data_IF_692113396794
#
_entry.id   IF_692113396794
#
_cell.length_a   1.000
_cell.length_b   1.000
_cell.length_c   1.000
_cell.angle_alpha   90.00
_cell.angle_beta   90.00
_cell.angle_gamma   90.00
#
_symmetry.space_group_name_H-M   'P 1'
#
loop_
_entity.id
_entity.type
_entity.pdbx_description
1 polymer ?
#
# COMPACT_ATOMS: atom_id res chain seq x y z
N UNK A 1 -13.84 -4.30 0.48
CA UNK A 1 -13.11 -3.26 1.33
C UNK A 1 -12.02 -3.52 1.17
N UNK A 2 -11.35 -2.34 1.37
CA UNK A 2 -9.45 -1.58 1.48
C UNK A 2 -9.33 -2.47 3.11
N UNK A 3 -8.01 -3.29 3.04
CA UNK A 3 -7.71 -3.76 4.20
C UNK A 3 -5.68 -3.15 4.33
N UNK A 4 -5.70 -2.08 4.02
CA UNK A 4 -4.15 -1.29 3.64
C UNK A 4 -3.91 -0.85 4.99
N UNK A 5 -4.79 -0.42 6.09
CA UNK A 5 -4.35 -0.53 7.70
C UNK A 5 -4.70 -0.88 8.83
N UNK A 6 -4.44 -2.00 9.82
CA UNK A 6 -5.25 -2.91 10.55
C UNK A 6 -4.80 -2.28 11.90
N UNK A 7 -5.60 -1.64 12.62
CA UNK A 7 -5.28 -0.72 13.93
C UNK A 7 -5.37 -1.75 15.09
N UNK A 8 -4.45 -2.10 15.43
CA UNK A 8 -4.79 -2.63 16.79
C UNK A 8 -5.36 -1.70 18.04
N UNK A 9 -6.29 -2.17 19.01
CA UNK A 9 -6.45 -1.62 20.22
C UNK A 9 -7.32 -2.32 21.39
N UNK A 10 -6.23 -2.76 22.74
CA UNK A 10 -6.62 -3.08 23.69
C UNK A 10 -8.37 -3.55 23.75
N UNK A 11 -8.73 -4.49 23.92
CA UNK A 11 -10.36 -4.60 24.38
C UNK A 11 -10.65 -4.52 25.44
N UNK A 12 -9.53 -4.38 26.78
CA UNK A 12 -9.55 -4.07 27.95
C UNK A 12 -9.52 -2.28 28.21
N UNK A 13 -9.54 -2.07 27.22
CA UNK A 13 -9.40 0.01 27.21
C UNK A 13 -10.37 0.22 26.41
N UNK A 14 -11.79 0.10 26.81
CA UNK A 14 -12.88 0.49 25.90
C UNK A 14 -12.80 2.38 25.47
N UNK A 15 -11.96 3.41 26.07
CA UNK A 15 -12.10 4.56 25.97
C UNK A 15 -10.82 4.59 24.60
N UNK A 16 -9.82 3.67 24.18
CA UNK A 16 -8.79 3.75 23.57
C UNK A 16 -9.74 3.39 21.84
N UNK A 17 -10.25 2.19 22.31
CA UNK A 17 -11.40 1.54 21.12
C UNK A 17 -12.25 2.77 20.57
N UNK A 18 -12.98 3.21 21.42
CA UNK A 18 -13.45 4.50 20.58
C UNK A 18 -13.32 5.76 20.12
N UNK A 19 -11.67 5.94 19.95
CA UNK A 19 -11.01 6.78 19.22
C UNK A 19 -10.26 6.13 18.07
N UNK A 20 -10.55 4.61 17.78
CA UNK A 20 -10.18 4.11 16.94
C UNK A 20 -10.58 4.43 15.37
N UNK A 21 -11.80 5.28 15.32
CA UNK A 21 -12.10 5.53 14.10
C UNK A 21 -11.40 6.74 13.68
N UNK A 22 -10.89 7.40 14.44
CA UNK A 22 -10.24 8.73 14.19
C UNK A 22 -9.66 8.82 13.31
N UNK A 23 -8.56 8.12 13.33
CA UNK A 23 -7.25 8.35 12.18
C UNK A 23 -8.17 7.19 10.85
N UNK A 24 -8.76 6.77 10.51
CA UNK A 24 -9.77 6.10 9.51
C UNK A 24 -9.34 4.63 8.95
N UNK A 25 -8.30 3.94 10.02
CA UNK A 25 -8.20 2.91 9.61
C UNK A 25 -9.15 1.89 8.99
N UNK A 26 -8.27 0.98 7.59
CA UNK A 26 -9.75 0.58 7.40
C UNK A 26 -10.10 -0.85 7.78
N UNK A 27 -9.29 -0.81 8.69
CA UNK A 27 -9.71 -2.11 9.95
C UNK A 27 -9.39 -1.85 11.01
N UNK A 28 -10.35 -1.88 12.31
CA UNK A 28 -10.19 -1.51 14.00
C UNK A 28 -10.46 -3.29 14.58
N UNK A 29 -8.76 -3.60 15.14
CA UNK A 29 -8.70 -4.55 15.52
C UNK A 29 -9.06 -4.72 17.19
N UNK A 30 -10.12 -4.71 17.55
CA UNK A 30 -10.39 -5.15 19.35
C UNK A 30 -10.04 -6.29 19.55
N UNK A 31 -8.39 -6.55 20.60
CA UNK A 31 -7.84 -7.21 20.82
C UNK A 31 -8.08 -7.71 22.17
N UNK A 32 -8.60 -9.30 22.23
CA UNK A 32 -8.68 -10.52 23.15
C UNK A 32 -7.62 -11.02 23.68
N UNK A 33 -6.45 -10.74 23.14
CA UNK A 33 -5.08 -11.67 22.85
C UNK A 33 -4.28 -11.64 23.92
N UNK A 34 -2.82 -11.06 23.32
CA UNK A 34 -1.50 -10.66 23.72
C UNK A 34 -1.87 -9.28 24.85
N UNK A 35 -2.86 -8.41 24.17
CA UNK A 35 -2.83 -6.80 24.53
C UNK A 35 -3.66 -7.10 25.97
N UNK A 36 -4.37 -7.75 26.37
CA UNK A 36 -5.57 -8.18 27.31
C UNK A 36 -4.75 -9.18 28.46
N UNK A 37 -4.19 -8.68 29.71
CA UNK A 37 -3.62 -9.84 30.79
C UNK A 37 -4.98 -10.83 30.63
N UNK A 38 -4.54 -11.91 31.41
CA UNK A 38 -5.15 -13.37 31.72
C UNK A 38 -6.64 -12.70 32.76
N UNK A 39 -5.79 -12.45 33.89
CA UNK A 39 -7.22 -12.20 34.83
C UNK A 39 -7.98 -11.08 34.51
N UNK A 40 -8.11 -10.23 33.21
CA UNK A 40 -8.53 -9.25 32.95
C UNK A 40 -9.45 -9.47 31.68
N UNK A 41 -9.31 -10.74 31.16
CA UNK A 41 -9.85 -11.12 29.77
C UNK A 41 -11.50 -11.57 30.10
N UNK A 42 -12.35 -11.52 31.80
CA UNK A 42 -13.75 -11.73 31.59
C UNK A 42 -14.46 -9.92 31.61
N UNK A 43 -13.10 -9.29 31.60
CA UNK A 43 -13.93 -8.23 32.06
C UNK A 43 -13.99 -7.33 30.53
N UNK A 44 -12.81 -7.36 29.43
CA UNK A 44 -12.60 -7.16 28.45
C UNK A 44 -13.53 -7.30 27.59
N UNK A 45 -14.06 -8.73 27.55
CA UNK A 45 -15.37 -9.54 26.95
C UNK A 45 -16.49 -8.90 26.97
N UNK A 46 -17.10 -8.15 28.47
CA UNK A 46 -18.04 -7.84 28.92
C UNK A 46 -18.06 -5.98 28.05
N UNK A 47 -16.41 -5.39 28.00
CA UNK A 47 -16.23 -4.68 27.11
C UNK A 47 -16.55 -4.39 25.82
N UNK A 48 -15.83 -5.59 25.25
CA UNK A 48 -16.61 -5.80 23.85
C UNK A 48 -18.01 -5.87 23.67
N UNK A 49 -18.70 -6.66 24.37
CA UNK A 49 -20.47 -6.92 23.68
C UNK A 49 -20.58 -5.43 23.93
N UNK A 50 -20.05 -4.47 24.98
CA UNK A 50 -20.87 -3.07 25.13
C UNK A 50 -20.60 -2.42 24.08
N UNK A 51 -19.18 -2.47 23.67
CA UNK A 51 -18.97 -1.53 22.44
C UNK A 51 -19.06 -1.90 21.67
N UNK A 52 -19.36 -3.57 20.88
CA UNK A 52 -20.01 -4.01 19.62
C UNK A 52 -21.78 -3.52 19.55
N UNK A 53 -22.15 -3.22 20.65
CA UNK A 53 -23.73 -2.60 21.47
C UNK A 53 -23.45 -1.09 21.35
N UNK A 54 -22.54 -0.32 21.33
CA UNK A 54 -22.86 0.90 21.00
C UNK A 54 -23.07 1.61 20.18
N UNK A 55 -24.17 2.35 19.78
CA UNK A 55 -24.32 3.20 18.07
C UNK A 55 -23.84 4.29 18.08
N UNK A 56 -23.64 4.62 18.92
CA UNK A 56 -22.00 6.00 18.39
C UNK A 56 -20.93 5.23 17.87
N UNK A 57 -20.70 4.47 18.31
CA UNK A 57 -19.08 3.88 17.90
C UNK A 57 -19.28 2.97 16.71
N UNK A 58 -20.57 2.23 16.55
CA UNK A 58 -20.97 2.42 15.24
C UNK A 58 -21.16 3.10 14.12
N UNK A 59 -21.94 3.37 14.34
CA UNK A 59 -22.01 4.93 13.59
C UNK A 59 -20.74 5.77 13.17
N UNK A 60 -19.65 6.16 14.09
CA UNK A 60 -18.07 6.16 14.13
C UNK A 60 -17.54 5.73 13.16
N UNK A 61 -17.31 3.67 13.55
CA UNK A 61 -16.56 3.23 12.37
C UNK A 61 -17.57 3.04 10.71
N UNK A 62 -18.82 3.25 10.59
CA UNK A 62 -19.32 3.11 9.16
C UNK A 62 -19.22 4.78 8.90
N UNK A 63 -18.67 5.78 9.87
CA UNK A 63 -18.47 6.57 8.40
C UNK A 63 -17.39 7.15 8.60
N UNK A 64 -16.23 5.79 9.50
CA UNK A 64 -14.73 5.83 8.78
C UNK A 64 -14.84 4.67 7.80
N UNK A 65 -15.43 4.47 6.88
CA UNK A 65 -15.68 2.72 6.30
C UNK A 65 -15.01 1.78 6.64
N UNK A 66 -14.68 1.70 8.21
CA UNK A 66 -13.82 0.86 9.11
C UNK A 66 -14.62 -0.31 8.87
N UNK A 67 -13.83 -2.20 8.67
CA UNK A 67 -14.18 -3.18 9.07
C UNK A 67 -14.02 -3.31 10.14
N UNK A 68 -14.87 -3.80 11.26
CA UNK A 68 -14.67 -4.16 12.42
C UNK A 68 -14.18 -5.84 12.49
N UNK A 69 -12.58 -5.94 13.23
CA UNK A 69 -12.31 -7.12 13.69
C UNK A 69 -12.47 -7.41 15.08
N UNK A 70 -12.35 -8.30 15.21
CA UNK A 70 -11.66 -9.15 17.19
C UNK A 70 -11.04 -10.27 17.32
N UNK A 71 -10.04 -10.00 17.79
CA UNK A 71 -9.07 -11.09 17.80
C UNK A 71 -8.97 -11.79 18.78
N UNK A 72 -9.69 -13.23 18.36
CA UNK A 72 -9.63 -14.02 19.79
C UNK A 72 -8.92 -14.64 20.55
N UNK A 73 -8.41 -14.84 21.60
CA UNK A 73 -8.03 -15.74 22.27
C UNK A 73 -7.78 -16.82 22.39
N UNK A 74 -6.55 -16.89 22.20
CA UNK A 74 -6.53 -18.70 22.49
C UNK A 74 -6.65 -19.32 24.20
N UNK A 75 -6.54 -18.21 25.25
CA UNK A 75 -6.94 -18.96 26.15
C UNK A 75 -8.25 -19.93 26.35
N UNK A 76 -9.43 -19.24 25.68
CA UNK A 76 -10.74 -19.63 25.82
C UNK A 76 -11.71 -18.71 24.52
N UNK A 77 -11.43 -19.48 23.64
CA UNK A 77 -12.19 -18.65 22.19
C UNK A 77 -13.53 -19.15 21.87
N UNK A 78 -14.33 -19.60 22.61
CA UNK A 78 -15.67 -20.21 23.18
C UNK A 78 -16.07 -19.02 23.45
N UNK A 79 -15.48 -18.66 24.95
CA UNK A 79 -16.33 -17.36 25.37
C UNK A 79 -15.78 -16.01 24.79
N UNK A 80 -14.81 -16.23 23.84
CA UNK A 80 -14.65 -14.75 22.98
C UNK A 80 -15.46 -14.58 22.18
N UNK A 81 -16.04 -15.71 21.29
CA UNK A 81 -17.15 -15.79 21.00
C UNK A 81 -18.35 -15.84 20.98
N UNK A 82 -18.65 -16.23 22.49
CA UNK A 82 -19.99 -16.05 23.54
C UNK A 82 -20.35 -14.44 23.55
N UNK A 83 -19.23 -13.49 23.67
CA UNK A 83 -19.13 -12.35 24.02
C UNK A 83 -19.43 -11.46 23.13
N UNK A 84 -19.18 -12.01 21.46
CA UNK A 84 -19.37 -11.21 20.35
C UNK A 84 -20.53 -11.63 19.98
N UNK A 85 -21.30 -12.77 20.22
CA UNK A 85 -22.50 -13.27 19.91
C UNK A 85 -23.82 -12.83 20.87
N UNK A 86 -23.31 -12.42 21.79
CA UNK A 86 -23.75 -11.18 23.04
C UNK A 86 -24.58 -10.14 22.27
N UNK A 87 -23.84 -9.28 21.46
CA UNK A 87 -23.84 -8.45 21.35
C UNK A 87 -24.66 -7.54 20.21
N UNK A 88 -25.25 -6.68 20.28
CA UNK A 88 -26.47 -6.67 19.14
C UNK A 88 -26.19 -6.51 17.78
N UNK A 89 -24.76 -6.15 17.58
CA UNK A 89 -24.50 -6.47 16.34
C UNK A 89 -23.07 -7.53 15.99
N UNK A 90 -22.69 -7.98 15.74
CA UNK A 90 -21.47 -8.74 15.51
C UNK A 90 -20.16 -7.93 14.46
N UNK A 91 -19.04 -8.60 14.63
CA UNK A 91 -18.21 -7.48 14.33
C UNK A 91 -18.11 -8.83 13.01
N UNK A 92 -17.31 -7.83 11.68
CA UNK A 92 -17.42 -8.39 10.02
C UNK A 92 -16.48 -9.38 9.78
N UNK A 93 -15.44 -9.49 10.90
CA UNK A 93 -14.47 -10.45 10.91
C UNK A 93 -13.98 -10.92 12.54
N UNK A 94 -13.12 -11.66 12.78
CA UNK A 94 -12.79 -12.54 13.97
C UNK A 94 -11.21 -12.51 13.18
N UNK A 95 -9.76 -12.39 14.41
CA UNK A 95 -8.68 -13.20 13.92
C UNK A 95 -8.58 -14.24 14.90
N UNK A 96 -8.17 -15.29 14.07
CA UNK A 96 -7.65 -16.51 14.67
C UNK A 96 -6.00 -15.90 14.95
N UNK A 97 -5.68 -15.68 16.35
CA UNK A 97 -4.25 -15.96 16.73
C UNK A 97 -3.76 -16.87 16.67
N UNK A 98 -2.04 -16.97 16.47
CA UNK A 98 -1.81 -18.32 16.15
C UNK A 98 -1.70 -19.43 15.20
N UNK A 99 -2.42 -19.64 14.07
CA UNK A 99 -2.16 -20.03 13.37
C UNK A 99 -2.06 -20.69 12.76
N UNK A 100 -2.24 -22.33 13.21
CA UNK A 100 -1.32 -23.25 12.86
C UNK A 100 -1.50 -24.19 11.50
N UNK A 101 -2.09 -24.34 11.09
CA UNK A 101 -3.08 -25.12 10.27
C UNK A 101 -4.87 -24.66 9.79
N UNK A 102 -5.12 -25.81 8.79
CA UNK A 102 -6.76 -25.69 8.53
C UNK A 102 -7.67 -26.00 9.65
N UNK A 103 -7.14 -26.85 10.64
CA UNK A 103 -7.83 -27.90 11.96
C UNK A 103 -8.20 -26.72 12.28
N UNK A 104 -7.15 -26.05 12.95
CA UNK A 104 -7.52 -24.59 13.51
C UNK A 104 -8.50 -23.34 13.31
N UNK A 105 -8.51 -23.12 11.84
CA UNK A 105 -9.55 -22.54 10.89
C UNK A 105 -10.88 -23.26 11.00
N UNK A 106 -11.19 -24.44 11.01
CA UNK A 106 -12.35 -25.31 11.07
C UNK A 106 -12.78 -25.14 12.50
N UNK A 107 -11.88 -25.56 13.68
CA UNK A 107 -12.10 -25.33 14.77
C UNK A 107 -13.00 -23.49 15.17
N UNK A 108 -12.19 -22.76 15.05
CA UNK A 108 -12.57 -21.51 14.75
C UNK A 108 -14.14 -21.06 14.40
N UNK A 109 -14.17 -21.56 12.73
CA UNK A 109 -15.72 -21.44 12.02
C UNK A 109 -16.56 -22.32 12.37
N UNK A 110 -16.38 -23.06 12.94
CA UNK A 110 -17.41 -24.24 13.82
C UNK A 110 -17.99 -23.46 14.81
N UNK A 111 -17.25 -22.89 16.08
CA UNK A 111 -17.30 -22.29 17.17
C UNK A 111 -18.33 -20.61 16.38
N UNK A 112 -17.85 -19.99 15.34
CA UNK A 112 -18.61 -18.88 14.76
C UNK A 112 -20.23 -19.18 14.30
N UNK A 113 -20.09 -20.53 13.58
CA UNK A 113 -21.25 -21.29 13.23
C UNK A 113 -22.56 -21.73 14.37
N UNK A 114 -21.66 -22.44 15.45
CA UNK A 114 -22.62 -22.41 16.40
C UNK A 114 -23.34 -21.60 16.96
N UNK A 115 -22.60 -20.27 17.26
CA UNK A 115 -23.64 -18.90 17.58
C UNK A 115 -24.05 -18.14 16.71
N UNK A 116 -24.73 -18.77 14.89
CA UNK A 116 -25.28 -18.32 13.83
C UNK A 116 -24.12 -17.02 13.55
N UNK A 117 -23.06 -16.88 13.90
CA UNK A 117 -22.55 -15.90 13.02
C UNK A 117 -21.70 -15.90 11.57
N UNK A 118 -21.93 -14.87 10.88
CA UNK A 118 -21.79 -14.89 9.80
C UNK A 118 -20.41 -14.03 9.60
N UNK A 119 -19.68 -14.39 10.37
CA UNK A 119 -18.25 -13.59 10.75
C UNK A 119 -17.13 -14.25 9.66
N UNK A 120 -16.40 -13.38 9.16
CA UNK A 120 -15.42 -14.19 8.65
C UNK A 120 -13.84 -14.17 9.25
N UNK A 121 -13.16 -14.89 8.71
CA UNK A 121 -11.80 -15.33 9.35
C UNK A 121 -10.38 -14.66 9.19
N UNK A 122 -9.69 -14.00 9.90
CA UNK A 122 -8.23 -13.54 9.41
C UNK A 122 -7.35 -14.24 10.25
N UNK A 123 -6.53 -14.84 9.34
CA UNK A 123 -5.67 -16.10 10.31
C UNK A 123 -4.37 -15.45 10.33
N UNK A 124 -3.99 -14.86 11.28
CA UNK A 124 -2.31 -15.05 11.99
C UNK A 124 -1.55 -15.73 11.75
N UNK A 125 -0.53 -15.96 10.95
CA UNK A 125 0.43 -16.66 11.10
C UNK A 125 1.45 -15.92 11.51
N UNK A 126 1.90 -16.31 12.45
CA UNK A 126 3.10 -15.82 13.21
C UNK A 126 4.09 -17.23 13.93
N UNK A 127 3.89 -18.10 13.78
CA UNK A 127 4.95 -19.21 14.56
C UNK A 127 5.21 -20.45 13.09
N UNK A 128 6.02 -21.13 13.67
CA UNK A 128 6.95 -21.85 12.43
C UNK A 128 6.24 -23.18 11.54
N UNK A 129 4.87 -23.42 12.66
CA UNK A 129 3.83 -24.42 11.79
C UNK A 129 3.04 -24.15 10.99
N UNK A 130 2.45 -22.31 11.01
CA UNK A 130 1.47 -22.06 10.51
C UNK A 130 2.30 -21.17 9.20
N UNK A 131 3.49 -20.82 9.11
CA UNK A 131 4.50 -20.46 7.97
C UNK A 131 4.76 -21.98 7.13
N UNK A 132 4.74 -22.78 7.35
CA UNK A 132 4.81 -24.41 6.97
C UNK A 132 3.70 -24.55 6.72
N UNK A 133 2.32 -24.41 6.78
CA UNK A 133 0.72 -24.55 6.54
C UNK A 133 0.54 -23.48 5.93
N UNK A 134 1.14 -22.11 5.39
CA UNK A 134 0.46 -21.22 5.30
C UNK A 134 -0.54 -21.11 3.81
N UNK A 135 -0.25 -22.17 3.26
CA UNK A 135 -0.84 -22.53 2.04
C UNK A 135 -2.60 -23.05 2.20
N UNK A 136 -2.48 -24.16 3.17
CA UNK A 136 -3.45 -24.92 3.40
C UNK A 136 -4.12 -24.46 4.69
N UNK A 137 -3.74 -23.54 5.15
CA UNK A 137 -4.47 -22.15 6.23
C UNK A 137 -5.11 -21.25 4.85
N UNK A 138 -4.54 -20.54 3.84
CA UNK A 138 -5.11 -19.48 2.95
C UNK A 138 -6.07 -20.27 2.25
N UNK A 139 -6.16 -21.69 1.46
CA UNK A 139 -7.16 -22.57 1.16
C UNK A 139 -8.40 -22.58 1.36
N UNK A 140 -8.36 -22.09 2.97
CA UNK A 140 -9.15 -22.82 3.94
C UNK A 140 -10.20 -22.05 3.59
N UNK A 141 -11.86 -22.42 3.07
CA UNK A 141 -12.99 -21.70 2.72
C UNK A 141 -13.29 -20.20 3.72
N UNK A 142 -13.31 -20.94 4.83
CA UNK A 142 -13.36 -19.57 5.71
C UNK A 142 -11.86 -18.30 5.97
N UNK A 143 -11.02 -18.86 5.69
CA UNK A 143 -10.19 -17.59 5.42
C UNK A 143 -10.51 -16.75 4.71
N UNK A 144 -10.10 -15.03 4.93
CA UNK A 144 -10.56 -14.29 4.05
C UNK A 144 -9.04 -13.15 4.40
N UNK A 145 -8.50 -13.55 5.01
CA UNK A 145 -7.27 -12.82 4.83
C UNK A 145 -6.14 -13.85 5.46
N UNK A 146 -4.93 -13.77 5.29
CA UNK A 146 -3.77 -14.09 6.02
C UNK A 146 -3.04 -12.73 6.56
N UNK A 147 -2.91 -12.63 8.13
CA UNK A 147 -2.46 -11.56 8.86
C UNK A 147 -0.64 -12.22 9.27
N UNK A 148 0.50 -11.17 8.78
CA UNK A 148 1.57 -11.87 9.36
C UNK A 148 2.54 -11.74 10.26
N UNK A 149 2.46 -12.34 11.64
CA UNK A 149 3.32 -11.96 12.66
C UNK A 149 4.87 -12.26 13.25
N UNK A 150 5.70 -10.83 12.68
CA UNK A 150 7.43 -11.31 12.78
C UNK A 150 7.74 -11.25 14.26
N UNK A 151 7.06 -10.72 14.97
CA UNK A 151 7.82 -10.69 16.54
C UNK A 151 7.34 -11.85 17.30
N UNK A 152 6.09 -12.70 17.18
CA UNK A 152 6.04 -14.07 17.29
C UNK A 152 6.88 -15.48 16.96
N UNK A 153 6.71 -15.07 15.27
CA UNK A 153 7.35 -15.86 14.55
C UNK A 153 9.16 -16.19 15.27
N UNK A 154 9.34 -14.71 15.01
CA UNK A 154 11.04 -14.67 16.08
C UNK A 154 11.16 -15.43 16.93
N UNK A 155 10.10 -15.43 17.96
CA UNK A 155 10.44 -15.89 19.32
C UNK A 155 10.33 -17.72 19.23
N UNK A 156 9.35 -18.31 18.42
CA UNK A 156 9.09 -19.37 18.34
C UNK A 156 10.31 -20.23 17.24
N UNK A 157 10.63 -19.30 16.95
CA UNK A 157 11.97 -20.19 16.10
C UNK A 157 13.16 -19.83 16.19
N UNK A 158 13.19 -19.04 17.48
CA UNK A 158 14.65 -18.42 18.14
C UNK A 158 15.50 -17.42 17.52
N UNK A 159 14.96 -16.50 16.60
CA UNK A 159 15.43 -15.84 15.62
C UNK A 159 15.43 -14.19 16.55
N UNK A 160 16.55 -13.56 16.39
CA UNK A 160 16.53 -11.97 16.66
C UNK A 160 16.17 -10.76 15.96
N UNK A 161 15.21 -10.52 16.24
CA UNK A 161 14.35 -8.96 15.39
C UNK A 161 15.39 -8.01 14.72
N UNK A 162 15.22 -7.53 13.62
CA UNK A 162 16.29 -6.65 13.66
C UNK A 162 15.72 -5.68 12.66
N UNK A 163 16.31 -4.43 12.38
CA UNK A 163 15.18 -3.34 11.46
C UNK A 163 15.41 -3.40 10.68
N UNK A 164 15.94 -4.19 9.61
CA UNK A 164 16.30 -4.76 8.23
C UNK A 164 15.45 -6.30 8.41
N UNK A 165 14.58 -6.62 9.43
CA UNK A 165 13.56 -7.28 9.03
C UNK A 165 13.85 -8.71 8.30
N UNK A 166 15.26 -9.26 8.02
CA UNK A 166 15.92 -10.02 7.26
C UNK A 166 16.08 -11.74 8.16
N UNK A 167 15.56 -11.87 9.13
CA UNK A 167 15.15 -13.20 9.60
C UNK A 167 14.23 -13.57 9.41
N UNK A 168 12.64 -12.60 9.11
CA UNK A 168 11.55 -13.25 8.90
C UNK A 168 11.18 -13.13 7.19
N UNK A 169 12.13 -12.80 6.64
CA UNK A 169 11.93 -12.66 4.93
C UNK A 169 11.02 -13.79 4.10
N UNK A 170 12.25 -15.15 4.68
CA UNK A 170 11.22 -16.29 4.05
C UNK A 170 9.69 -16.27 4.57
N UNK A 171 9.27 -16.42 6.17
CA UNK A 171 7.99 -16.06 6.33
C UNK A 171 7.42 -15.00 5.77
N UNK A 172 7.70 -14.19 5.42
CA UNK A 172 6.86 -13.04 4.85
C UNK A 172 6.67 -13.41 3.80
N UNK A 173 7.25 -13.85 2.64
CA UNK A 173 7.23 -14.12 1.22
C UNK A 173 6.25 -15.25 1.17
N UNK A 174 6.43 -16.37 2.25
CA UNK A 174 5.70 -17.44 2.37
C UNK A 174 4.15 -17.41 2.10
N UNK A 175 4.02 -16.59 2.97
CA UNK A 175 2.12 -15.87 3.68
C UNK A 175 1.81 -15.11 2.73
N UNK A 176 2.38 -13.71 2.03
CA UNK A 176 1.97 -13.09 0.82
C UNK A 176 2.04 -14.39 -0.50
N UNK A 177 2.43 -14.96 -0.35
CA UNK A 177 2.60 -15.71 -1.76
C UNK A 177 1.30 -16.84 -1.80
N UNK A 178 1.10 -17.39 -0.63
CA UNK A 178 -0.06 -18.23 -0.40
C UNK A 178 -1.22 -17.61 -0.47
N UNK A 179 -1.34 -16.30 0.42
CA UNK A 179 -2.57 -16.02 0.23
C UNK A 179 -2.89 -15.21 -1.17
N UNK A 180 -2.19 -15.17 -1.91
CA UNK A 180 -1.82 -14.94 -3.23
C UNK A 180 -2.83 -16.09 -4.29
N UNK A 181 -1.76 -17.43 -3.83
CA UNK A 181 -2.45 -18.53 -4.41
C UNK A 181 -3.60 -19.05 -3.94
N UNK A 182 -4.69 -18.08 -2.77
CA UNK A 182 -5.60 -18.61 -2.40
C UNK A 182 -6.84 -17.37 -2.94
N UNK A 183 -6.45 -16.57 -3.08
CA UNK A 183 -7.26 -15.12 -3.70
C UNK A 183 -7.41 -14.54 -2.75
N UNK A 184 -7.17 -14.51 -1.58
CA UNK A 184 -7.22 -13.66 -0.40
C UNK A 184 -6.30 -12.50 0.09
N UNK A 185 -6.68 -11.89 0.96
CA UNK A 185 -6.12 -10.67 1.62
C UNK A 185 -4.26 -11.10 1.81
N UNK A 186 -3.32 -10.27 1.57
CA UNK A 186 -2.34 -10.36 2.92
C UNK A 186 -1.96 -9.26 3.79
N UNK A 187 -1.95 -8.99 4.79
CA UNK A 187 -1.18 -8.35 5.96
C UNK A 187 -0.21 -8.26 6.57
N UNK A 188 0.53 -7.28 6.64
CA UNK A 188 1.93 -7.42 6.96
C UNK A 188 2.62 -6.95 8.88
N UNK A 189 3.46 -7.29 8.87
CA UNK A 189 3.82 -7.26 10.37
C UNK A 189 4.00 -5.88 11.06
N UNK A 190 3.62 -5.59 12.13
CA UNK A 190 4.13 -4.28 12.96
C UNK A 190 5.42 -3.82 12.71
N UNK A 191 5.11 -2.48 12.64
CA UNK A 191 6.15 -1.86 13.05
C UNK A 191 6.73 -1.62 14.40
N UNK A 192 7.27 -1.84 15.00
CA UNK A 192 7.28 -1.03 16.58
C UNK A 192 7.54 0.14 17.26
N UNK A 193 8.59 0.80 16.37
CA UNK A 193 8.76 2.02 16.51
C UNK A 193 8.27 3.14 15.65
N UNK A 194 6.55 4.00 16.60
CA UNK A 194 5.85 4.32 16.36
C UNK A 194 6.64 5.95 16.48
N UNK A 195 7.30 6.25 16.96
CA UNK A 195 7.96 7.23 16.79
C UNK A 195 8.60 7.77 15.19
N UNK A 196 9.26 6.58 14.94
CA UNK A 196 9.90 6.67 13.42
C UNK A 196 9.19 6.69 12.65
N UNK A 197 8.53 7.53 11.44
CA UNK A 197 7.50 7.32 10.56
C UNK A 197 8.10 7.32 9.03
N UNK A 198 9.91 7.45 9.16
CA UNK A 198 10.69 7.10 8.53
C UNK A 198 10.64 5.92 8.03
N UNK A 199 11.19 5.48 9.17
CA UNK A 199 11.55 3.62 9.25
C UNK A 199 10.22 3.08 8.70
N UNK A 200 8.82 3.72 9.12
CA UNK A 200 7.61 2.68 9.11
C UNK A 200 7.21 2.99 7.41
N UNK A 201 7.40 3.62 7.11
CA UNK A 201 7.04 4.53 5.64
C UNK A 201 7.71 3.43 4.59
N UNK A 202 9.25 3.50 5.07
CA UNK A 202 10.00 2.59 3.98
C UNK A 202 9.84 0.93 4.54
N UNK A 203 9.50 0.56 5.75
CA UNK A 203 9.13 -0.74 5.93
C UNK A 203 7.76 -1.21 4.68
N UNK A 204 6.85 -0.24 4.91
CA UNK A 204 5.23 -0.27 4.42
C UNK A 204 5.44 -0.84 2.90
N UNK A 205 6.92 0.11 2.21
CA UNK A 205 7.05 0.30 1.39
C UNK A 205 7.99 -1.57 0.61
N UNK A 206 8.45 -1.57 1.28
CA UNK A 206 8.47 -3.43 1.51
C UNK A 206 7.90 -4.17 1.28
N UNK A 207 6.50 -3.57 1.98
CA UNK A 207 5.44 -5.20 2.20
C UNK A 207 4.37 -4.85 0.91
N UNK A 208 4.62 -3.23 0.31
CA UNK A 208 4.09 -3.60 -0.69
C UNK A 208 4.65 -3.83 -2.05
N UNK A 209 6.00 -3.78 -1.81
CA UNK A 209 7.07 -4.64 -3.08
C UNK A 209 6.77 -6.01 -2.80
N UNK A 210 6.61 -6.30 -1.54
CA UNK A 210 6.20 -8.21 -1.62
C UNK A 210 4.94 -8.67 -1.92
N UNK A 211 3.69 -7.43 -1.77
CA UNK A 211 2.75 -7.86 -2.61
C UNK A 211 1.83 -7.95 -1.67
N UNK A 212 2.00 -7.21 -0.42
CA UNK A 212 1.18 -6.96 0.68
C UNK A 212 0.45 -6.28 0.38
N UNK A 213 -1.31 -6.64 1.09
CA UNK A 213 -2.27 -5.48 0.75
C UNK A 213 -2.87 -4.29 1.58
N UNK A 214 -1.62 -4.99 3.12
CA UNK A 214 -1.85 -4.00 3.92
C UNK A 214 -0.87 -4.45 4.96
N UNK A 215 -0.90 -3.60 6.14
CA UNK A 215 -0.35 -3.57 7.07
C UNK A 215 -0.69 -3.46 8.80
N UNK A 216 -0.27 -4.20 9.77
CA UNK A 216 -0.85 -3.89 11.04
C UNK A 216 -0.22 -2.61 12.12
N UNK A 217 -0.83 -1.91 12.56
CA UNK A 217 -0.68 -0.77 13.17
C UNK A 217 -0.99 -0.66 14.55
N UNK A 218 -0.06 -0.59 15.53
CA UNK A 218 -0.37 -0.74 16.87
C UNK A 218 -0.49 0.81 17.45
N UNK A 219 -0.19 2.02 16.80
CA UNK A 219 -0.85 3.24 17.15
C UNK A 219 -1.56 3.91 16.13
N UNK A 220 -2.43 5.18 16.60
CA UNK A 220 -2.77 5.72 15.35
C UNK A 220 -2.17 6.59 14.41
N UNK A 221 -1.00 6.81 15.05
CA UNK A 221 -0.12 7.87 13.95
C UNK A 221 0.73 7.30 13.31
N UNK A 222 0.55 5.67 13.23
CA UNK A 222 0.49 4.91 11.89
C UNK A 222 -0.07 4.52 10.70
N UNK A 223 -1.35 4.85 11.12
CA UNK A 223 -2.78 4.79 9.92
C UNK A 223 -2.28 5.54 8.98
N UNK A 224 -1.99 6.86 9.05
CA UNK A 224 -1.59 7.94 7.54
C UNK A 224 -0.53 7.53 6.49
N UNK A 225 0.53 7.22 7.24
CA UNK A 225 1.42 6.84 6.75
C UNK A 225 0.74 5.51 5.95
N UNK A 226 0.75 4.51 6.64
CA UNK A 226 0.62 3.60 6.20
C UNK A 226 -0.45 3.37 4.64
N UNK A 227 -1.63 3.93 5.15
CA UNK A 227 -2.54 4.09 4.07
C UNK A 227 -1.90 4.89 2.70
N UNK A 228 -1.26 5.73 3.04
CA UNK A 228 -0.78 6.79 1.92
C UNK A 228 0.43 5.50 1.00
N UNK A 229 1.41 4.72 2.00
CA UNK A 229 1.51 4.20 0.87
C UNK A 229 1.27 2.96 0.20
N UNK A 230 0.27 2.54 0.85
CA UNK A 230 -0.31 1.36 -0.19
C UNK A 230 -1.31 2.18 -1.44
N UNK A 231 -1.31 3.35 -0.78
CA UNK A 231 -2.21 4.12 -2.31
C UNK A 231 -1.44 4.61 -2.93
N UNK A 232 -1.65 3.71 -4.47
CA UNK A 232 -0.79 4.29 -5.49
C UNK A 232 -0.95 5.50 -5.90
N UNK A 233 0.22 6.08 -6.27
CA UNK A 233 0.52 7.33 -7.11
C UNK A 233 -0.26 7.79 -8.25
N UNK A 234 -0.53 8.81 -8.22
CA UNK A 234 -1.38 9.25 -9.53
C UNK A 234 -1.20 8.87 -10.70
N UNK A 235 0.66 8.61 -11.21
CA UNK A 235 1.57 8.75 -11.84
C UNK A 235 1.43 6.80 -12.86
N UNK A 236 1.66 6.36 -11.28
CA UNK A 236 1.35 4.91 -11.40
C UNK A 236 -0.37 4.46 -11.86
N UNK A 237 -1.34 4.92 -11.46
CA UNK A 237 -2.44 5.09 -11.32
C UNK A 237 -2.83 5.27 -13.01
N UNK A 238 -2.66 6.07 -13.56
CA UNK A 238 -2.31 6.80 -15.10
C UNK A 238 -1.76 5.82 -15.89
N UNK A 239 -0.93 5.25 -15.37
CA UNK A 239 0.12 4.52 -16.38
C UNK A 239 -1.16 2.71 -16.60
N UNK A 240 -1.70 2.39 -15.33
CA UNK A 240 -2.11 0.99 -15.32
C UNK A 240 -3.25 1.23 -16.57
N UNK A 241 -4.47 2.62 -15.98
CA UNK A 241 -5.37 2.53 -16.99
C UNK A 241 -5.10 2.45 -18.01
N UNK A 242 -4.13 3.37 -18.78
CA UNK A 242 -3.45 3.30 -19.82
C UNK A 242 -3.39 1.62 -20.72
N UNK A 243 -2.21 0.96 -19.75
CA UNK A 243 -2.20 -0.43 -20.13
C UNK A 243 -3.79 -1.10 -20.06
N UNK A 244 -4.67 -1.10 -19.46
CA UNK A 244 -5.64 -1.60 -19.35
C UNK A 244 -6.48 -1.32 -20.82
N UNK A 245 -6.69 -0.01 -20.61
CA UNK A 245 -7.10 0.38 -22.09
C UNK A 245 -6.88 -0.06 -23.60
N UNK A 246 -5.36 -0.15 -23.52
CA UNK A 246 -4.84 -0.34 -24.39
C UNK A 246 -4.81 -1.95 -24.82
N UNK A 247 -5.28 -2.90 -23.48
CA UNK A 247 -5.68 -3.90 -23.89
C UNK A 247 -7.10 -4.56 -24.83
N UNK A 248 -8.02 -3.92 -24.22
CA UNK A 248 -9.43 -3.47 -24.75
C UNK A 248 -9.27 -3.35 -25.68
N UNK A 249 -8.75 -2.18 -26.16
CA UNK A 249 -8.42 -1.89 -27.27
C UNK A 249 -7.64 -3.13 -28.55
N UNK A 250 -7.22 -3.72 -27.98
CA UNK A 250 -6.51 -4.87 -29.00
C UNK A 250 -7.17 -5.89 -28.50
N UNK A 251 -7.99 -6.36 -27.51
CA UNK A 251 -8.91 -7.71 -27.43
C UNK A 251 -9.78 -7.05 -28.94
N UNK A 252 -10.62 -6.34 -28.73
CA UNK A 252 -11.30 -5.52 -29.55
C UNK A 252 -10.90 -5.81 -31.57
N UNK A 253 -9.70 -5.52 -31.74
CA UNK A 253 -9.01 -5.29 -32.54
C UNK A 253 -8.07 -6.55 -32.75
N UNK A 254 -8.50 -8.18 -32.06
CA UNK A 254 -8.20 -8.88 -32.55
C UNK A 254 -6.22 -9.12 -32.23
N UNK A 255 -5.54 -8.22 -31.49
CA UNK A 255 -4.21 -8.19 -31.56
C UNK A 255 -3.93 -8.81 -30.18
N UNK A 256 -2.58 -9.67 -30.14
CA UNK A 256 -2.45 -10.16 -28.55
C UNK A 256 -1.34 -9.83 -28.51
N UNK A 257 -0.89 -9.08 -28.63
CA UNK A 257 0.22 -8.19 -28.37
C UNK A 257 0.26 -6.83 -28.77
N UNK A 258 0.59 -6.17 -27.56
CA UNK A 258 0.35 -4.70 -28.21
C UNK A 258 1.53 -3.81 -27.34
N UNK A 259 1.93 -2.44 -28.01
CA UNK A 259 2.77 -2.00 -27.25
C UNK A 259 2.20 -0.66 -26.63
N UNK A 260 2.49 -0.20 -25.32
CA UNK A 260 2.41 0.71 -24.69
C UNK A 260 3.79 1.86 -24.16
N UNK A 261 3.86 2.72 -24.77
CA UNK A 261 4.50 3.73 -24.02
C UNK A 261 6.34 3.13 -24.35
N UNK A 262 6.40 2.60 -25.56
CA UNK A 262 7.57 1.79 -26.35
C UNK A 262 7.77 0.46 -26.10
N UNK A 263 7.08 -0.18 -24.46
CA UNK A 263 7.35 -1.40 -23.90
C UNK A 263 6.10 -2.50 -24.24
N UNK A 264 6.63 -3.65 -25.01
CA UNK A 264 6.09 -4.91 -25.05
C UNK A 264 4.84 -4.83 -23.62
N UNK A 265 3.43 -5.18 -24.05
CA UNK A 265 2.71 -5.17 -22.70
C UNK A 265 1.69 -7.18 -22.66
N UNK A 266 2.10 -7.78 -21.90
CA UNK A 266 1.88 -9.18 -21.48
C UNK A 266 1.28 -9.30 -20.34
N UNK A 267 0.33 -10.58 -20.26
CA UNK A 267 -0.66 -11.07 -19.43
C UNK A 267 0.02 -10.22 -18.05
N UNK A 268 1.70 -10.68 -17.50
CA UNK A 268 1.89 -9.98 -16.12
C UNK A 268 1.71 -8.66 -16.24
N UNK A 269 2.07 -7.88 -16.89
CA UNK A 269 1.52 -6.53 -17.06
C UNK A 269 0.68 -5.91 -16.99
N UNK A 270 -0.62 -6.49 -16.98
CA UNK A 270 -1.79 -6.78 -17.31
C UNK A 270 -2.31 -6.84 -15.59
N UNK A 271 -1.79 -7.58 -15.30
CA UNK A 271 -2.35 -8.03 -13.97
C UNK A 271 -2.37 -7.43 -12.55
N UNK A 272 -0.43 -6.82 -13.17
CA UNK A 272 0.39 -5.71 -12.51
C UNK A 272 -1.22 -4.13 -12.39
N UNK A 273 -1.36 -3.77 -13.62
CA UNK A 273 -2.37 -2.66 -13.99
C UNK A 273 -3.55 -2.83 -13.15
N UNK A 274 -3.79 -4.06 -13.42
CA UNK A 274 -5.55 -4.43 -12.87
C UNK A 274 -5.06 -4.25 -11.14
N UNK A 275 -4.44 -4.73 -10.43
CA UNK A 275 -4.05 -4.65 -8.73
C UNK A 275 -3.83 -3.26 -8.57
N UNK A 276 -3.06 -2.10 -9.27
CA UNK A 276 -2.74 -0.49 -9.18
C UNK A 276 -4.49 0.00 -9.32
N UNK A 277 -5.41 -0.70 -10.38
CA UNK A 277 -6.34 -0.07 -10.13
C UNK A 277 -7.30 -0.30 -9.21
N UNK A 278 -7.72 -1.87 -8.92
CA UNK A 278 -8.05 -2.22 -7.39
C UNK A 278 -7.65 -1.62 -6.37
N UNK A 279 -6.57 -1.32 -6.19
CA UNK A 279 -5.79 -0.41 -4.79
C UNK A 279 -6.10 1.61 -5.24
N UNK A 280 -6.34 1.52 -6.17
CA UNK A 280 -6.70 2.90 -6.97
C UNK A 280 -8.44 3.15 -6.35
N UNK A 281 -9.25 1.95 -7.16
CA UNK A 281 -10.72 2.32 -6.40
C UNK A 281 -10.65 2.13 -5.03
N UNK A 282 -9.93 1.12 -4.71
CA UNK A 282 -10.22 1.36 -3.12
C UNK A 282 -10.36 2.48 -2.48
N UNK A 283 -9.24 3.41 -3.19
CA UNK A 283 -8.95 4.53 -1.73
C UNK A 283 -9.82 6.00 -2.76
N UNK A 284 -10.86 5.42 -3.26
CA UNK A 284 -11.41 6.53 -4.05
C UNK A 284 -10.81 7.45 -5.12
N UNK A 285 -9.68 7.15 -5.53
CA UNK A 285 -9.14 7.50 -7.00
C UNK A 285 -10.06 7.36 -8.06
N UNK A 286 -11.14 7.82 -8.21
CA UNK A 286 -11.35 7.81 -9.43
C UNK A 286 -10.17 9.02 -10.32
N UNK A 287 -9.96 8.30 -11.81
CA UNK A 287 -9.73 8.85 -13.17
C UNK A 287 -10.77 8.99 -14.28
N UNK A 288 -10.23 10.22 -15.07
CA UNK A 288 -11.15 10.91 -15.78
C UNK A 288 -10.80 10.34 -17.14
N UNK A 289 -11.60 9.06 -18.25
CA UNK A 289 -10.76 8.49 -18.98
C UNK A 289 -10.55 10.19 -20.31
N UNK A 290 -11.17 10.91 -20.10
CA UNK A 290 -11.09 12.13 -21.05
C UNK A 290 -9.57 12.68 -20.69
N UNK A 291 -9.18 12.42 -20.16
CA UNK A 291 -7.60 12.54 -19.64
C UNK A 291 -6.71 12.36 -21.06
N UNK A 292 -6.68 10.85 -20.93
CA UNK A 292 -6.05 10.17 -22.01
C UNK A 292 -6.06 10.22 -23.43
N UNK A 293 -6.86 10.97 -24.20
CA UNK A 293 -7.50 11.79 -25.52
C UNK A 293 -6.61 12.73 -26.07
N UNK A 294 -5.69 13.27 -25.13
CA UNK A 294 -5.22 14.54 -25.81
C UNK A 294 -3.38 14.28 -26.35
N UNK A 295 -3.50 13.50 -27.18
CA UNK A 295 -2.50 13.12 -28.36
C UNK A 295 -3.18 13.57 -29.57
N UNK A 296 -3.51 15.01 -29.29
CA UNK A 296 -4.21 15.50 -31.05
C UNK A 296 -2.99 15.11 -31.66
N UNK A 297 -3.03 14.29 -32.66
CA UNK A 297 -2.40 14.11 -34.08
C UNK A 297 -2.71 15.55 -34.79
N UNK A 298 -1.74 16.25 -34.72
CA UNK A 298 -1.21 17.33 -35.71
C UNK A 298 -1.12 17.37 -36.94
N UNK A 299 -2.00 17.26 -37.99
CA UNK A 299 -1.98 16.99 -39.04
C UNK A 299 -0.99 18.46 -39.64
N UNK A 300 0.28 18.28 -40.17
CA UNK A 300 0.91 19.09 -41.07
C UNK A 300 0.28 19.51 -41.98
N UNK A 301 -0.31 20.82 -42.02
CA UNK A 301 -0.81 21.60 -43.06
C UNK A 301 0.65 22.27 -43.31
N UNK A 302 1.23 22.23 -44.78
CA UNK A 302 2.79 23.00 -44.67
C UNK A 302 2.64 24.39 -44.55
N UNK A 303 3.70 24.62 -43.72
CA UNK A 303 4.74 26.17 -43.93
C UNK A 303 5.70 26.07 -43.26
N UNK A 304 6.86 26.78 -43.48
CA UNK A 304 8.20 26.56 -43.29
C UNK A 304 8.45 27.15 -41.87
N UNK A 305 8.16 27.17 -41.22
CA UNK A 305 8.16 27.52 -39.14
C UNK A 305 8.37 26.59 -38.15
N UNK A 306 9.55 26.80 -37.48
CA UNK A 306 9.71 26.20 -36.50
C UNK A 306 8.83 25.65 -35.52
N UNK A 307 8.13 24.21 -35.21
CA UNK A 307 7.57 23.97 -34.56
C UNK A 307 7.54 24.23 -32.43
N UNK A 308 6.60 24.68 -31.88
CA UNK A 308 6.57 24.88 -31.01
C UNK A 308 5.47 23.84 -30.46
N UNK A 309 6.11 22.83 -29.52
CA UNK A 309 5.39 22.03 -29.04
C UNK A 309 5.10 23.18 -27.73
N UNK A 310 3.73 22.68 -27.50
CA UNK A 310 3.16 23.29 -25.89
C UNK A 310 2.15 22.27 -25.42
N UNK A 311 2.56 21.59 -24.28
CA UNK A 311 2.13 20.92 -23.39
C UNK A 311 1.39 20.85 -22.38
N UNK A 312 -0.25 21.39 -22.69
CA UNK A 312 -1.33 21.32 -21.55
C UNK A 312 -1.64 20.21 -20.95
N UNK A 313 -1.23 20.03 -19.41
CA UNK A 313 -1.43 19.23 -18.78
C UNK A 313 -2.64 19.87 -18.11
N UNK A 314 -3.89 19.63 -18.02
CA UNK A 314 -5.01 20.17 -17.45
C UNK A 314 -4.82 18.73 -15.68
N UNK A 315 -5.06 19.60 -14.67
CA UNK A 315 -5.14 18.90 -13.34
C UNK A 315 -4.96 20.26 -12.36
N UNK A 316 -5.37 20.23 -10.99
CA UNK A 316 -5.84 21.28 -9.94
C UNK A 316 -4.64 22.11 -9.76
N UNK A 317 -3.08 21.29 -10.07
CA UNK A 317 -2.02 22.02 -9.92
C UNK A 317 -1.46 22.33 -11.51
N UNK A 318 -1.97 23.18 -12.18
CA UNK A 318 -1.70 23.37 -13.38
C UNK A 318 -0.02 24.64 -13.44
N UNK A 319 0.62 23.67 -13.98
CA UNK A 319 2.13 24.73 -14.24
C UNK A 319 2.29 24.81 -15.63
N UNK A 320 2.76 25.73 -16.38
CA UNK A 320 2.50 25.93 -17.94
C UNK A 320 4.23 26.25 -17.66
N UNK A 321 4.68 24.87 -18.42
CA UNK A 321 6.59 25.18 -18.79
C UNK A 321 6.50 25.43 -20.30
N UNK A 322 6.82 26.54 -20.95
CA UNK A 322 7.60 26.76 -22.22
C UNK A 322 8.85 26.03 -22.01
N UNK A 323 9.11 24.75 -23.38
CA UNK A 323 10.22 24.64 -23.67
C UNK A 323 10.31 24.98 -25.16
N UNK A 324 11.61 25.54 -25.47
CA UNK A 324 12.39 26.13 -26.35
C UNK A 324 13.63 25.02 -26.92
N UNK A 325 13.01 24.52 -28.05
CA UNK A 325 14.44 24.14 -28.97
C UNK A 325 15.45 24.69 -29.86
N UNK A 326 16.45 24.10 -29.97
CA UNK A 326 17.67 24.92 -30.63
C UNK A 326 18.09 23.74 -31.81
N UNK A 327 18.16 23.82 -32.69
CA UNK A 327 18.82 23.10 -33.93
C UNK A 327 20.15 23.68 -33.95
N UNK A 328 21.30 22.76 -34.12
CA UNK A 328 22.24 24.13 -34.26
C UNK A 328 23.14 22.18 -35.13
N UNK A 329 23.79 22.78 -36.32
CA UNK A 329 24.35 21.68 -37.27
C UNK A 329 25.98 21.80 -37.12
N UNK A 330 26.32 20.57 -36.86
CA UNK A 330 28.17 21.15 -37.29
C UNK A 330 28.47 20.84 -38.65
N UNK A 331 29.82 21.08 -38.59
CA UNK A 331 30.63 21.49 -40.59
C UNK A 331 30.54 20.00 -40.97
N UNK A 332 29.85 19.21 -40.18
CA UNK A 332 30.08 17.14 -41.08
C UNK A 332 28.55 17.38 -41.19
N UNK A 333 27.36 17.94 -40.79
CA UNK A 333 26.13 17.35 -41.08
C UNK A 333 25.22 16.94 -40.06
N UNK A 334 26.18 16.47 -39.26
CA UNK A 334 25.10 16.14 -37.42
C UNK A 334 24.28 17.03 -37.12
N UNK A 335 23.08 16.86 -36.98
CA UNK A 335 22.16 18.13 -36.24
C UNK A 335 21.94 17.67 -35.07
N UNK A 336 22.23 18.21 -34.46
CA UNK A 336 21.99 18.49 -32.59
C UNK A 336 20.81 19.20 -32.18
N UNK A 337 20.17 18.96 -31.73
CA UNK A 337 18.67 19.07 -30.78
C UNK A 337 18.86 19.43 -29.33
N UNK A 338 18.99 20.83 -28.67
CA UNK A 338 19.16 20.85 -27.34
C UNK A 338 17.72 21.45 -27.00
N UNK A 339 16.95 20.67 -25.78
CA UNK A 339 16.20 21.59 -25.05
C UNK A 339 16.21 22.29 -24.03
N UNK A 340 16.01 23.92 -23.66
CA UNK A 340 16.00 24.48 -22.75
C UNK A 340 14.60 24.82 -22.41
N UNK A 341 14.42 24.96 -20.60
CA UNK A 341 12.69 25.32 -20.22
C UNK A 341 13.27 26.62 -19.27
N UNK A 342 12.77 27.44 -20.56
CA UNK A 342 12.58 29.04 -20.17
C UNK A 342 12.05 29.19 -18.74
N UNK A 343 11.00 28.74 -18.51
CA UNK A 343 10.11 29.12 -17.28
C UNK A 343 9.30 28.08 -16.61
N UNK A 344 9.42 27.40 -15.31
CA UNK A 344 7.65 27.15 -14.63
C UNK A 344 7.14 27.86 -14.07
N UNK A 345 5.90 28.24 -14.07
CA UNK A 345 5.15 29.05 -13.33
C UNK A 345 4.37 28.15 -12.67
N UNK A 346 4.11 28.41 -11.55
CA UNK A 346 3.51 27.68 -10.73
C UNK A 346 2.34 28.83 -10.46
N UNK A 347 0.69 28.42 -10.75
CA UNK A 347 -0.45 29.31 -10.53
C UNK A 347 -0.93 29.08 -8.89
N UNK A 348 -0.31 29.59 -7.52
CA UNK A 348 -0.92 29.14 -6.02
C UNK A 348 -1.51 30.36 -6.14
N UNK A 349 -3.00 30.44 -5.28
CA UNK A 349 -3.50 31.14 -4.88
C UNK A 349 -3.15 31.47 -3.79
N UNK A 350 -2.23 32.67 -3.55
CA UNK A 350 -1.55 33.21 -2.28
C UNK A 350 -2.31 34.03 -1.68
N UNK A 351 -3.06 33.68 -0.45
CA UNK A 351 -2.86 34.57 0.46
C UNK A 351 -1.75 34.35 1.93
N UNK A 352 -1.06 36.06 1.52
CA UNK A 352 0.09 36.08 2.87
C UNK A 352 1.24 35.73 2.51
N UNK A 353 1.90 37.08 2.25
CA UNK A 353 3.41 37.01 1.35
C UNK A 353 5.01 36.53 2.50
N UNK A 354 5.98 36.45 1.63
CA UNK A 354 7.18 36.86 2.02
C UNK A 354 8.14 35.97 0.70
N UNK A 355 8.87 37.21 0.19
CA UNK A 355 9.78 37.19 -1.00
C UNK A 355 11.09 36.27 -0.21
N UNK A 356 11.38 35.69 -1.43
CA UNK A 356 12.80 34.81 -1.53
C UNK A 356 13.41 34.55 -3.00
N UNK A 357 14.75 34.89 -2.73
CA UNK A 357 15.25 35.65 -4.12
C UNK A 357 15.94 34.13 -5.28
N UNK A 358 16.01 34.96 -6.49
CA UNK A 358 16.10 33.97 -7.76
C UNK A 358 17.74 33.88 -7.98
N UNK A 359 18.45 32.67 -7.54
CA UNK A 359 19.67 32.26 -7.72
C UNK A 359 19.40 31.17 -9.52
N UNK A 360 20.00 32.32 -10.59
CA UNK A 360 20.32 31.08 -11.39
C UNK A 360 21.32 30.40 -11.32
N UNK A 361 21.08 28.94 -11.49
CA UNK A 361 21.83 28.09 -12.05
C UNK A 361 21.87 27.65 -13.35
N UNK A 362 22.72 27.71 -14.30
CA UNK A 362 23.14 27.07 -15.43
C UNK A 362 23.81 25.80 -15.16
N UNK A 363 23.08 25.15 -15.46
CA UNK A 363 23.96 23.29 -16.14
C UNK A 363 24.53 23.01 -17.30
N UNK A 364 25.12 22.68 -17.95
CA UNK A 364 25.39 22.06 -19.47
C UNK A 364 25.78 21.02 -18.94
N UNK A 365 24.80 19.55 -19.44
CA UNK A 365 25.73 18.58 -19.46
C UNK A 365 25.94 17.86 -20.76
N UNK A 366 27.15 17.99 -21.23
CA UNK A 366 27.10 17.11 -22.40
C UNK A 366 27.27 15.86 -22.17
N UNK A 367 27.00 15.22 -23.11
CA UNK A 367 27.33 13.70 -23.01
C UNK A 367 27.80 12.95 -24.72
N UNK A 368 29.28 12.84 -24.64
CA UNK A 368 29.76 12.33 -25.44
C UNK A 368 30.38 11.13 -24.85
N UNK A 369 29.84 9.64 -25.86
CA UNK A 369 30.62 8.32 -25.65
C UNK A 369 31.69 8.47 -26.72
N UNK A 370 32.91 8.17 -26.69
CA UNK A 370 33.77 7.48 -27.46
C UNK A 370 35.09 6.64 -26.36
N UNK A 371 34.81 5.63 -26.28
CA UNK A 371 36.42 4.52 -26.77
C UNK A 371 37.53 4.70 -25.16
N UNK A 372 37.80 3.86 -24.36
CA UNK A 372 38.70 2.96 -24.28
C UNK A 372 39.85 3.89 -24.04
N UNK A 373 40.67 3.75 -22.50
CA UNK A 373 41.96 3.00 -22.26
C UNK A 373 42.05 3.01 -20.68
N UNK A 374 42.96 2.19 -19.93
CA UNK A 374 43.35 2.42 -19.07
C UNK A 374 44.53 3.98 -18.66
N UNK A 375 43.88 4.31 -16.93
CA UNK A 375 45.14 5.15 -15.94
C UNK A 375 44.50 5.14 -14.64
N UNK A 376 45.75 4.21 -13.49
CA UNK A 376 45.41 4.57 -12.70
C UNK A 376 45.89 5.69 -11.98
N UNK A 377 45.48 6.49 -10.90
CA UNK A 377 45.60 6.94 -10.27
C UNK A 377 45.29 7.40 -8.77
N UNK A 378 45.57 7.14 -7.82
CA UNK A 378 45.09 7.52 -6.31
C UNK A 378 44.99 9.22 -6.18
N UNK A 379 44.21 9.77 -5.76
CA UNK A 379 44.60 10.98 -4.87
C UNK A 379 43.52 11.47 -3.79
N UNK A 380 43.88 11.20 -2.15
CA UNK A 380 44.05 12.01 -1.20
C UNK A 380 42.30 13.13 -0.78
N UNK A 381 41.71 13.26 0.06
CA UNK A 381 40.79 12.88 1.27
C UNK A 381 41.98 14.46 2.22
N UNK A 382 41.99 15.81 1.57
CA UNK A 382 42.12 16.80 2.72
C UNK A 382 40.78 17.10 3.57
N UNK A 383 40.89 17.09 4.91
CA UNK A 383 40.43 17.45 5.77
C UNK A 383 40.75 18.78 6.33
N UNK A 384 40.03 20.23 6.47
CA UNK A 384 40.61 21.22 7.26
C UNK A 384 39.21 21.60 7.65
N UNK A 385 39.68 21.77 9.38
CA UNK A 385 38.40 22.25 10.36
C UNK A 385 38.50 24.05 10.10
N UNK A 386 37.42 24.27 10.27
CA UNK A 386 36.79 25.84 10.58
C UNK A 386 35.51 26.09 11.64
#
# INVERSE_FOLDING_TARGET
MSRRSLLFSPGDQPDLVRKAPRPSPDVITIDLEDAVVPEAKPAAREAVTELLSDDEFRADCHEADAELCVRLSRADPAADVDAIAAAAEPPDSVMLAKASDADAVDETRALLADRDLPTRVLALVENARGVVNATAIADHPATDALVFGAEDLAADVGATRTTACREVTYARQRVVTSAAAAEVDAIDTLYTDFEDETGLRAATETAVEFGYDGKMAIHPAQVDPINETFTPDPDRVSWAERLLAARDDAAETGRGVFAVDGEMVDAPLIAQAERVRERALAADLTFDPAALTTTRRVSHGGDNSTPSHELLVSGPLAAVCRVNSSRTADNKGHIRIGYAIDSAVLRTPVTGGYLCPTRRTRSRVSKNRSTTRHGTSTCRRTCSNG
#
